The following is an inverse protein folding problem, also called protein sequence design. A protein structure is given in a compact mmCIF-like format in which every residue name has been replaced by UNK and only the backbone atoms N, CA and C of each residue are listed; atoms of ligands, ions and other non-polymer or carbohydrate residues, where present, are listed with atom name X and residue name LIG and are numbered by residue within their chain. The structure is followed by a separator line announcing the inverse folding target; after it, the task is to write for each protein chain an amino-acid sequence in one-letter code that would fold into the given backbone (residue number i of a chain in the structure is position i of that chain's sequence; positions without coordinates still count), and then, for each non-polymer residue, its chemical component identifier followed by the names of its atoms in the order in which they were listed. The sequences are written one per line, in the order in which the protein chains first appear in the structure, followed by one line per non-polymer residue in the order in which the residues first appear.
data_IF_786551072591
#
_entry.id   IF_786551072591
#
_cell.length_a   1.000
_cell.length_b   1.000
_cell.length_c   1.000
_cell.angle_alpha   90.00
_cell.angle_beta   90.00
_cell.angle_gamma   90.00
#
_symmetry.space_group_name_H-M   'P 1'
#
loop_
_entity.id
_entity.type
_entity.pdbx_description
1 polymer ?
#
# COMPACT_ATOMS: atom_id res chain seq x y z
N UNK A 1 0.59 -29.27 -6.56
CA UNK A 1 -0.22 -27.76 -6.78
C UNK A 1 -1.18 -27.31 -7.45
N UNK A 2 -2.42 -27.66 -6.91
CA UNK A 2 -3.81 -28.03 -7.83
C UNK A 2 -4.06 -26.77 -8.65
N UNK A 3 -4.72 -27.24 -9.75
CA UNK A 3 -5.57 -26.49 -11.04
C UNK A 3 -6.04 -25.18 -10.48
N UNK A 4 -6.68 -25.17 -9.46
CA UNK A 4 -7.66 -23.89 -8.51
C UNK A 4 -6.33 -22.86 -8.06
N UNK A 5 -4.94 -23.17 -8.03
CA UNK A 5 -4.53 -22.23 -7.83
C UNK A 5 -4.06 -21.27 -9.26
N UNK A 6 -3.97 -22.45 -10.58
CA UNK A 6 -4.02 -21.51 -11.58
C UNK A 6 -4.73 -20.82 -11.91
N UNK A 7 -6.43 -21.20 -12.07
CA UNK A 7 -7.52 -20.29 -12.05
C UNK A 7 -7.54 -18.96 -11.49
N UNK A 8 -6.95 -18.82 -10.07
CA UNK A 8 -7.05 -17.55 -9.44
C UNK A 8 -6.31 -16.53 -9.71
N UNK A 9 -4.77 -16.99 -10.21
CA UNK A 9 -4.37 -15.69 -11.20
C UNK A 9 -4.23 -15.30 -12.62
N UNK A 10 -5.56 -15.91 -13.02
CA UNK A 10 -5.97 -15.90 -14.37
C UNK A 10 -7.20 -14.48 -14.69
N UNK A 11 -7.22 -13.71 -13.62
CA UNK A 11 -8.50 -12.52 -13.33
C UNK A 11 -7.33 -11.43 -13.79
N UNK A 12 -7.02 -10.86 -14.95
CA UNK A 12 -6.43 -9.47 -15.42
C UNK A 12 -7.59 -8.62 -14.94
N UNK A 13 -7.67 -8.13 -13.96
CA UNK A 13 -7.78 -6.56 -13.87
C UNK A 13 -7.54 -5.99 -15.01
N UNK A 14 -8.13 -5.15 -15.67
CA UNK A 14 -7.47 -3.55 -15.91
C UNK A 14 -7.60 -2.42 -15.16
N UNK A 15 -6.82 -2.74 -14.36
CA UNK A 15 -6.70 -1.06 -13.11
C UNK A 15 -4.97 -1.26 -13.45
N UNK A 16 -5.02 -0.10 -13.94
CA UNK A 16 -3.28 0.97 -14.25
C UNK A 16 -3.07 1.22 -12.86
N UNK A 17 -2.40 0.21 -11.99
CA UNK A 17 -1.44 0.37 -10.46
C UNK A 17 -0.77 1.83 -10.67
N UNK A 18 -0.97 2.95 -11.86
CA UNK A 18 0.65 3.86 -11.91
C UNK A 18 0.45 4.81 -10.93
N UNK A 19 -0.05 5.33 -10.24
CA UNK A 19 -0.56 6.76 -9.25
C UNK A 19 -0.27 5.70 -7.80
N UNK A 20 0.71 6.30 -7.24
CA UNK A 20 0.88 5.28 -5.77
C UNK A 20 1.37 6.59 -4.70
N UNK A 21 0.43 6.85 -4.07
CA UNK A 21 0.55 7.28 -2.56
C UNK A 21 0.96 6.14 -1.15
N UNK A 22 2.13 6.73 -0.75
CA UNK A 22 2.82 6.74 0.58
C UNK A 22 2.32 7.40 1.80
N UNK A 23 1.83 7.02 2.80
CA UNK A 23 1.21 7.32 3.82
C UNK A 23 1.80 7.16 5.14
N UNK A 24 2.48 8.07 5.66
CA UNK A 24 3.65 7.69 6.79
C UNK A 24 5.22 8.08 6.14
N UNK A 25 5.79 8.89 5.90
CA UNK A 25 7.24 9.02 5.81
C UNK A 25 8.65 9.00 6.56
N UNK A 26 8.16 7.98 7.46
CA UNK A 26 9.25 7.48 8.23
C UNK A 26 10.12 6.53 8.00
N UNK A 27 10.56 5.90 8.90
CA UNK A 27 11.62 4.44 8.76
C UNK A 27 11.39 3.96 7.36
N UNK A 28 10.10 3.36 7.59
CA UNK A 28 9.64 2.17 6.37
C UNK A 28 9.24 3.39 5.45
N UNK A 29 8.57 4.10 5.09
CA UNK A 29 7.68 4.70 4.48
C UNK A 29 8.18 5.60 3.69
N UNK A 30 9.09 6.34 3.89
CA UNK A 30 10.32 6.70 2.82
C UNK A 30 11.53 6.17 2.08
N UNK A 31 11.72 4.95 2.84
CA UNK A 31 12.68 4.16 1.81
C UNK A 31 11.35 3.17 0.96
N UNK A 32 10.40 3.05 1.10
CA UNK A 32 9.19 2.62 0.07
C UNK A 32 9.03 3.21 -0.93
N UNK A 33 8.66 4.92 -0.41
CA UNK A 33 8.50 6.09 -1.66
C UNK A 33 9.46 6.09 -2.79
N UNK A 34 10.91 6.11 -2.22
CA UNK A 34 11.89 6.07 -2.88
C UNK A 34 12.00 5.03 -4.02
N UNK A 35 11.74 3.70 -3.53
CA UNK A 35 11.94 2.50 -4.03
C UNK A 35 10.39 2.28 -5.23
N UNK A 36 9.22 2.28 -4.93
CA UNK A 36 8.40 2.83 -6.04
C UNK A 36 8.67 3.64 -6.97
N UNK A 37 9.15 4.88 -6.43
CA UNK A 37 9.41 5.96 -7.77
C UNK A 37 10.64 5.62 -8.69
N UNK A 38 11.55 4.79 -7.88
CA UNK A 38 12.64 4.75 -9.29
C UNK A 38 12.42 3.20 -9.84
N UNK A 39 10.98 2.37 -9.30
CA UNK A 39 10.50 1.34 -10.39
C UNK A 39 9.22 2.30 -11.55
N UNK A 40 9.28 3.54 -11.54
CA UNK A 40 9.00 3.99 -12.56
C UNK A 40 7.53 4.35 -12.16
N UNK A 41 6.76 4.02 -11.00
CA UNK A 41 5.53 4.98 -10.67
C UNK A 41 5.26 6.25 -10.31
N UNK A 42 3.84 7.02 -10.70
CA UNK A 42 3.88 8.21 -10.22
C UNK A 42 3.39 8.26 -8.80
N UNK A 43 4.65 8.42 -8.21
CA UNK A 43 4.90 8.19 -6.83
C UNK A 43 4.60 9.50 -5.80
N UNK A 44 3.97 9.38 -4.67
CA UNK A 44 3.61 10.39 -3.91
C UNK A 44 3.60 10.31 -2.46
N UNK A 45 3.85 11.17 -1.43
CA UNK A 45 4.12 10.83 0.28
C UNK A 45 2.59 11.89 0.25
N UNK A 46 2.49 11.36 1.58
CA UNK A 46 1.61 12.26 2.58
C UNK A 46 2.25 12.15 3.95
N UNK A 47 2.39 12.73 4.87
CA UNK A 47 2.94 12.95 6.30
C UNK A 47 2.53 14.35 7.11
N UNK A 48 2.05 13.69 8.41
CA UNK A 48 1.51 14.58 9.31
C UNK A 48 2.19 15.80 9.42
N UNK A 49 3.65 15.40 9.13
CA UNK A 49 4.64 15.61 10.11
C UNK A 49 5.52 17.12 8.54
N UNK A 50 4.89 17.87 8.87
CA UNK A 50 5.12 18.95 7.32
C UNK A 50 7.05 19.16 7.40
N UNK A 51 7.62 18.91 8.37
CA UNK A 51 9.15 19.19 7.93
C UNK A 51 9.54 17.71 7.47
N UNK A 52 9.17 16.53 7.84
CA UNK A 52 9.18 15.04 7.08
C UNK A 52 9.08 15.19 5.46
N UNK A 53 7.68 15.93 5.18
CA UNK A 53 7.48 15.89 4.09
C UNK A 53 7.94 17.35 2.79
N UNK A 54 8.26 17.91 3.73
CA UNK A 54 9.11 19.30 3.12
C UNK A 54 10.69 18.49 2.82
N UNK A 55 11.50 17.63 3.75
CA UNK A 55 12.54 16.80 3.67
C UNK A 55 11.98 15.83 2.50
N UNK A 56 11.26 15.10 2.01
CA UNK A 56 10.94 13.77 1.46
C UNK A 56 11.06 14.54 -0.27
N UNK A 57 10.21 15.68 -0.34
CA UNK A 57 9.88 16.28 -1.29
C UNK A 57 11.80 16.76 -1.73
N UNK A 58 12.23 18.08 -0.79
CA UNK A 58 13.59 18.49 -1.26
C UNK A 58 14.55 17.42 -1.57
N UNK A 59 14.81 16.85 -0.89
CA UNK A 59 16.14 15.54 -0.85
C UNK A 59 16.01 14.50 -1.86
N UNK A 60 14.41 14.09 -1.98
CA UNK A 60 13.81 12.66 -2.91
C UNK A 60 13.20 12.82 -3.92
N UNK A 61 12.74 13.73 -4.27
CA UNK A 61 11.39 14.20 -5.24
C UNK A 61 10.25 13.74 -5.06
N UNK A 62 10.06 12.93 -4.02
CA UNK A 62 8.59 12.31 -3.53
C UNK A 62 7.57 13.71 -3.71
N UNK A 63 6.29 14.17 -4.44
CA UNK A 63 5.15 14.86 -4.79
C UNK A 63 4.76 14.58 -3.45
N UNK A 64 3.96 15.95 -3.13
CA UNK A 64 3.63 15.89 -1.77
C UNK A 64 1.60 15.41 -2.33
N UNK A 65 1.00 14.85 -1.78
CA UNK A 65 -0.22 14.46 -2.03
C UNK A 65 -1.26 15.30 -1.04
N UNK A 66 -2.07 15.97 -1.60
CA UNK A 66 -3.20 17.20 -0.64
C UNK A 66 -4.32 16.40 -0.15
N UNK A 67 -4.71 15.42 -0.92
CA UNK A 67 -5.87 14.86 -1.14
C UNK A 67 -5.79 13.39 -1.64
N UNK A 68 -6.65 12.40 -1.21
CA UNK A 68 -6.51 10.87 -1.62
C UNK A 68 -7.39 10.57 -3.30
N UNK A 69 -7.45 11.43 -3.87
CA UNK A 69 -8.83 11.34 -5.09
C UNK A 69 -8.42 10.65 -6.17
N UNK A 70 -7.43 10.96 -6.92
CA UNK A 70 -6.34 10.15 -7.70
C UNK A 70 -5.53 9.32 -7.64
N UNK A 71 -5.71 8.34 -6.77
CA UNK A 71 -4.67 7.41 -6.39
C UNK A 71 -4.96 6.01 -6.71
N UNK A 72 -4.49 4.99 -7.41
CA UNK A 72 -4.53 3.63 -7.50
C UNK A 72 -4.50 2.72 -6.49
N UNK A 73 -3.57 3.19 -5.56
CA UNK A 73 -2.71 2.32 -4.41
C UNK A 73 -2.49 3.61 -3.41
N UNK A 74 -2.48 3.19 -2.46
CA UNK A 74 -2.33 3.91 -1.00
C UNK A 74 -1.76 2.72 0.37
N UNK A 75 -0.56 2.87 0.30
CA UNK A 75 0.13 2.25 0.98
C UNK A 75 0.66 2.86 2.17
N UNK A 76 -0.24 2.32 3.33
CA UNK A 76 0.29 3.18 5.23
C UNK A 76 1.25 2.08 5.40
N UNK A 77 2.16 3.35 5.90
CA UNK A 77 3.50 3.23 6.79
C UNK A 77 3.29 3.87 8.10
N UNK A 78 2.38 3.95 9.06
CA UNK A 78 2.13 4.78 9.80
C UNK A 78 2.66 3.89 11.10
N UNK A 79 2.84 4.55 11.99
CA UNK A 79 3.18 4.19 13.92
C UNK A 79 2.04 3.62 14.12
N UNK A 80 2.01 2.50 14.64
CA UNK A 80 0.59 1.67 15.26
C UNK A 80 1.12 1.03 16.59
N UNK A 81 2.21 1.76 17.46
CA UNK A 81 2.28 1.77 18.95
C UNK A 81 1.73 3.46 19.83
N UNK A 82 1.52 3.19 20.82
CA UNK A 82 1.63 4.00 21.99
C UNK A 82 2.89 5.44 21.63
N UNK A 83 2.59 6.77 21.70
CA UNK A 83 4.11 7.50 22.22
C UNK A 83 4.59 7.22 23.81
N UNK A 84 3.93 6.71 24.63
CA UNK A 84 4.72 6.70 25.67
C UNK A 84 4.42 5.18 26.48
N UNK A 85 4.33 4.36 25.45
CA UNK A 85 4.34 2.74 25.65
C UNK A 85 4.81 1.82 24.35
N UNK A 86 5.63 1.50 23.60
CA UNK A 86 5.92 1.19 22.50
C UNK A 86 5.52 -0.33 22.33
N UNK A 87 5.32 -1.17 23.59
CA UNK A 87 4.83 -2.56 23.51
C UNK A 87 3.21 -2.45 23.26
N UNK A 88 2.13 -1.39 23.69
CA UNK A 88 1.31 -1.54 23.64
C UNK A 88 0.96 -1.09 22.07
N UNK A 89 0.13 -2.01 21.54
CA UNK A 89 -0.29 -1.45 20.10
C UNK A 89 -1.70 -0.51 19.89
N UNK A 90 -1.29 0.42 19.39
CA UNK A 90 -2.55 1.86 18.87
C UNK A 90 -2.49 1.85 17.65
N UNK A 91 -3.46 1.49 17.00
CA UNK A 91 -3.92 1.97 15.42
C UNK A 91 -4.59 3.02 15.31
N UNK A 92 -5.40 4.15 16.09
CA UNK A 92 -5.99 4.84 15.81
C UNK A 92 -5.75 6.02 14.85
N UNK A 93 -3.89 6.55 14.95
CA UNK A 93 -3.35 6.81 13.57
C UNK A 93 -4.21 6.28 12.37
N UNK A 94 -3.68 5.22 12.40
CA UNK A 94 -4.07 3.98 10.87
C UNK A 94 -5.44 4.33 10.55
N UNK A 95 -6.88 3.94 11.90
CA UNK A 95 -8.11 3.92 11.86
C UNK A 95 -8.56 5.50 10.90
N UNK A 96 -7.41 6.94 11.47
CA UNK A 96 -7.75 8.26 11.05
C UNK A 96 -7.52 8.71 9.83
N UNK A 97 -6.49 7.97 9.11
CA UNK A 97 -5.67 7.76 7.92
C UNK A 97 -6.88 7.17 7.17
N UNK A 98 -7.29 5.94 6.90
CA UNK A 98 -8.70 5.15 6.53
C UNK A 98 -9.99 5.61 6.30
N UNK A 99 -9.93 6.52 7.60
CA UNK A 99 -10.85 7.45 7.34
C UNK A 99 -10.99 8.79 6.47
N UNK A 100 -10.07 9.26 6.12
CA UNK A 100 -9.55 10.18 5.72
C UNK A 100 -9.92 9.74 3.91
N UNK A 101 -9.01 8.01 4.25
CA UNK A 101 -9.20 7.69 2.57
C UNK A 101 -10.63 7.57 2.25
N UNK A 102 -11.51 6.96 2.83
CA UNK A 102 -12.87 6.78 2.65
C UNK A 102 -14.20 7.98 2.19
N UNK A 103 -13.29 8.61 2.70
CA UNK A 103 -14.03 10.41 2.42
C UNK A 103 -13.54 10.51 1.29
N UNK A 104 -11.92 10.72 0.37
CA UNK A 104 -11.55 11.47 -0.36
C UNK A 104 -11.34 10.67 -1.75
N UNK A 105 -10.72 8.78 -1.49
CA UNK A 105 -10.19 8.26 -2.35
C UNK A 105 -11.28 7.91 -3.36
N UNK A 106 -11.18 7.41 -4.75
CA UNK A 106 -11.97 6.93 -5.77
C UNK A 106 -12.20 4.97 -5.29
N UNK A 107 -13.20 4.80 -5.47
CA UNK A 107 -13.66 3.69 -5.29
C UNK A 107 -12.64 2.62 -6.34
N UNK A 108 -12.74 1.43 -6.14
CA UNK A 108 -11.66 0.41 -6.67
C UNK A 108 -10.28 0.55 -6.41
N UNK A 109 -9.29 1.33 -6.01
CA UNK A 109 -8.21 1.76 -5.18
C UNK A 109 -8.03 0.48 -4.08
N UNK A 110 -6.68 0.19 -4.36
CA UNK A 110 -5.87 -0.56 -3.81
C UNK A 110 -5.32 0.08 -1.95
N UNK A 111 -5.57 -0.43 -0.94
CA UNK A 111 -5.39 -0.07 0.05
C UNK A 111 -4.14 -1.04 0.77
N UNK A 112 -2.95 -0.97 0.86
CA UNK A 112 -2.19 -1.52 1.23
C UNK A 112 -1.56 -1.41 3.04
N UNK A 113 -2.26 -2.18 3.73
CA UNK A 113 -1.31 -1.59 5.25
C UNK A 113 0.23 -2.75 5.12
N UNK A 114 1.35 -1.63 5.40
CA UNK A 114 2.12 -2.33 5.34
C UNK A 114 3.11 -2.30 7.11
N UNK A 115 2.40 -1.17 7.83
CA UNK A 115 2.14 -0.73 9.38
C UNK A 115 2.40 -2.31 9.84
N UNK A 116 2.92 -2.59 11.46
CA UNK A 116 2.98 -3.62 12.15
C UNK A 116 1.34 -3.67 12.98
N UNK A 117 0.26 -4.57 12.54
CA UNK A 117 -0.95 -4.55 12.71
C UNK A 117 -1.69 -5.74 13.63
N UNK A 118 -2.25 -5.18 15.06
CA UNK A 118 -2.98 -6.55 15.45
C UNK A 118 -3.80 -7.33 14.43
N UNK A 119 -4.02 -8.54 14.50
CA UNK A 119 -4.82 -9.33 13.98
C UNK A 119 -6.30 -8.66 14.17
N UNK A 120 -6.60 -9.18 12.90
CA UNK A 120 -8.19 -8.40 12.38
C UNK A 120 -8.18 -7.18 12.20
N UNK A 121 -6.95 -6.63 12.48
CA UNK A 121 -7.04 -4.91 11.78
C UNK A 121 -7.35 -4.99 10.51
N UNK A 122 -7.10 -5.24 9.32
CA UNK A 122 -7.01 -5.57 7.76
C UNK A 122 -8.57 -5.42 7.69
N UNK A 123 -9.41 -6.76 8.40
CA UNK A 123 -10.76 -6.54 8.25
C UNK A 123 -11.75 -5.43 9.18
N UNK A 124 -11.40 -5.21 9.63
CA UNK A 124 -11.92 -3.54 10.36
C UNK A 124 -11.68 -2.61 9.67
N UNK A 125 -10.64 -2.63 8.60
CA UNK A 125 -10.36 -1.43 7.62
C UNK A 125 -11.45 -1.80 6.74
N UNK A 126 -11.44 -3.39 6.24
CA UNK A 126 -11.96 -3.76 5.26
C UNK A 126 -13.49 -3.25 5.34
N UNK A 127 -14.02 -3.54 6.58
CA UNK A 127 -15.64 -2.99 7.14
C UNK A 127 -16.06 -1.74 6.90
N UNK A 128 -15.28 -1.21 7.50
CA UNK A 128 -15.06 0.31 7.33
C UNK A 128 -15.16 1.12 6.58
N UNK A 129 -14.59 0.72 5.54
CA UNK A 129 -14.57 1.23 3.37
C UNK A 129 -15.41 0.56 2.94
N UNK A 130 -16.41 -0.49 3.63
CA UNK A 130 -17.60 -1.26 2.65
C UNK A 130 -17.31 -1.73 1.54
N UNK A 131 -16.24 -2.36 1.46
CA UNK A 131 -16.04 -2.93 -0.03
C UNK A 131 -15.67 -2.28 -1.31
N UNK A 132 -15.51 -0.50 -0.84
CA UNK A 132 -15.73 0.43 -2.13
C UNK A 132 -14.09 0.11 -2.45
N UNK A 133 -13.11 -0.43 -1.48
CA UNK A 133 -11.64 -0.77 -2.02
C UNK A 133 -11.60 -1.91 -2.09
N UNK A 134 -10.04 -2.58 -2.32
CA UNK A 134 -9.84 -3.25 -2.30
C UNK A 134 -8.60 -3.51 -0.88
N UNK A 135 -8.18 -4.50 0.37
CA UNK A 135 -7.56 -4.04 0.94
C UNK A 135 -6.84 -5.04 1.36
N UNK A 136 -5.44 -5.03 1.40
CA UNK A 136 -4.76 -6.09 1.84
C UNK A 136 -3.28 -5.73 2.71
N UNK A 137 -2.79 -6.41 3.68
CA UNK A 137 -2.13 -6.61 4.46
C UNK A 137 -0.84 -6.99 3.73
N UNK A 138 0.18 -6.14 3.97
CA UNK A 138 1.67 -6.64 3.47
C UNK A 138 2.77 -6.18 4.46
N UNK A 139 2.83 -6.62 5.66
CA UNK A 139 3.65 -6.25 6.48
C UNK A 139 5.38 -6.53 6.00
N UNK A 140 5.96 -5.26 6.48
CA UNK A 140 7.35 -5.00 5.55
C UNK A 140 8.17 -5.53 6.79
N UNK A 141 9.32 -6.15 6.78
CA UNK A 141 10.50 -6.30 7.44
C UNK A 141 11.58 -5.97 7.06
N UNK A 142 11.56 -4.09 6.96
CA UNK A 142 12.34 -3.34 6.27
C UNK A 142 13.80 -3.77 7.79
N UNK A 143 14.86 -3.33 7.06
CA UNK A 143 16.25 -3.44 8.23
C UNK A 143 17.25 -2.48 7.50
N UNK A 144 17.16 -1.12 8.41
CA UNK A 144 17.97 -0.06 8.39
C UNK A 144 19.69 -0.42 8.21
N UNK A 145 19.96 -1.48 9.03
CA UNK A 145 21.14 -2.05 8.91
C UNK A 145 22.10 -2.12 7.63
N UNK A 146 20.97 -3.19 6.93
CA UNK A 146 21.26 -4.30 5.83
C UNK A 146 20.15 -3.52 4.86
N UNK A 147 20.41 -2.64 4.30
CA UNK A 147 19.56 -2.10 3.02
C UNK A 147 20.04 -3.03 2.17
N UNK A 148 21.11 -3.62 1.47
CA UNK A 148 21.45 -4.23 0.67
C UNK A 148 20.14 -5.60 0.27
N UNK A 149 20.31 -6.49 1.45
CA UNK A 149 19.89 -7.56 2.00
C UNK A 149 18.38 -7.66 2.47
N UNK A 150 17.89 -6.37 3.52
CA UNK A 150 16.82 -6.67 3.90
C UNK A 150 16.17 -5.16 3.71
N UNK A 151 16.66 -4.23 2.67
CA UNK A 151 15.50 -3.12 1.95
C UNK A 151 14.48 -3.24 1.48
N UNK A 152 14.08 -2.75 0.68
CA UNK A 152 12.80 -2.50 0.38
C UNK A 152 12.04 -4.02 -0.64
N UNK A 153 13.23 -4.37 -1.78
CA UNK A 153 13.08 -5.32 -2.37
C UNK A 153 13.24 -6.82 -1.56
N UNK A 154 12.06 -7.38 -0.83
CA UNK A 154 12.27 -8.30 -0.27
C UNK A 154 10.79 -9.53 -0.89
N UNK A 155 11.12 -10.88 -0.30
CA UNK A 155 9.85 -11.57 -0.18
C UNK A 155 9.16 -11.12 0.80
N UNK A 156 7.89 -10.83 0.08
CA UNK A 156 6.63 -10.31 0.68
C UNK A 156 5.20 -11.17 0.80
N UNK A 157 4.72 -11.82 1.80
CA UNK A 157 3.44 -12.15 2.45
C UNK A 157 2.47 -11.09 1.61
N UNK A 158 1.35 -11.28 0.98
CA UNK A 158 0.08 -10.69 0.83
C UNK A 158 -0.74 -11.23 1.36
N UNK A 159 -1.62 -10.50 1.90
CA UNK A 159 -2.92 -11.12 2.70
C UNK A 159 -3.93 -10.57 2.30
N UNK A 160 -5.00 -10.62 1.39
CA UNK A 160 -5.97 -10.31 1.11
C UNK A 160 -6.87 -10.56 1.90
N UNK A 161 -8.01 -9.64 2.47
CA UNK A 161 -9.22 -10.16 3.61
C UNK A 161 -10.00 -10.66 2.51
N UNK A 162 -10.30 -10.71 1.86
CA UNK A 162 -11.20 -11.90 0.54
C UNK A 162 -10.42 -11.61 -0.66
N UNK A 163 -10.84 -12.68 -1.76
CA UNK A 163 -10.45 -13.50 -3.20
C UNK A 163 -10.04 -11.86 -4.38
N UNK A 164 -10.67 -11.19 -4.29
CA UNK A 164 -10.78 -9.99 -4.95
C UNK A 164 -9.29 -8.98 -4.55
N UNK A 165 -9.13 -8.75 -2.89
CA UNK A 165 -8.50 -8.17 -2.27
C UNK A 165 -7.16 -8.35 -2.80
N UNK A 166 -7.14 -10.12 -2.19
CA UNK A 166 -5.29 -10.93 -2.85
C UNK A 166 -5.38 -10.68 -3.83
N UNK A 167 -5.94 -10.54 -5.23
CA UNK A 167 -5.95 -10.71 -6.30
C UNK A 167 -5.14 -9.35 -6.85
N UNK A 168 -5.85 -8.13 -6.41
CA UNK A 168 -5.44 -6.96 -6.55
C UNK A 168 -4.16 -6.45 -5.80
N UNK A 169 -4.12 -6.89 -4.30
CA UNK A 169 -2.38 -6.91 -3.93
C UNK A 169 -1.34 -7.62 -4.54
N UNK A 170 -1.26 -9.18 -5.01
CA UNK A 170 -0.72 -10.10 -6.13
C UNK A 170 -0.57 -8.77 -7.25
N UNK A 171 -1.48 -8.36 -8.41
CA UNK A 171 -1.28 -8.29 -9.60
C UNK A 171 -0.45 -6.37 -9.20
N UNK A 172 -0.60 -5.91 -7.82
CA UNK A 172 0.87 -4.81 -7.83
C UNK A 172 2.03 -4.98 -7.15
N UNK A 173 2.00 -6.27 -6.50
CA UNK A 173 3.26 -6.25 -5.40
C UNK A 173 4.14 -7.09 -6.86
N UNK A 174 3.37 -8.47 -7.53
CA UNK A 174 3.97 -8.91 -8.28
C UNK A 174 4.81 -8.20 -9.31
N UNK A 175 4.56 -7.03 -9.86
CA UNK A 175 5.25 -6.55 -10.79
C UNK A 175 5.20 -7.15 -12.10
N UNK A 176 3.98 -7.54 -12.38
CA UNK A 176 3.52 -8.13 -13.76
C UNK A 176 2.78 -7.08 -14.68
N UNK A 177 3.50 -7.10 -15.36
CA UNK A 177 3.00 -5.59 -16.48
C UNK A 177 1.15 -6.46 -16.57
N UNK A 178 0.72 -5.43 -16.61
CA UNK A 178 -1.03 -5.83 -16.93
C UNK A 178 -0.74 -5.62 -18.27
N UNK A 179 -1.28 -7.43 -18.96
CA UNK A 179 -1.07 -7.60 -20.28
C UNK A 179 -2.50 -7.00 -21.06
N UNK A 180 -2.63 -5.77 -21.57
CA UNK A 180 -4.02 -5.66 -21.94
C UNK A 180 -3.96 -7.08 -22.88
N UNK A 181 -5.77 -7.78 -22.61
CA UNK A 181 -5.79 -8.47 -23.37
C UNK A 181 -6.29 -7.80 -24.35
N UNK A 182 -5.26 -8.04 -25.84
CA UNK A 182 -5.93 -7.72 -27.23
C UNK A 182 -7.60 -8.34 -26.92
N UNK A 183 -8.70 -7.39 -27.39
CA UNK A 183 -9.61 -8.27 -27.67
C UNK A 183 -9.63 -8.90 -28.47
N UNK A 184 -9.66 -10.43 -28.98
CA UNK A 184 -9.24 -11.36 -29.90
C UNK A 184 -11.26 -11.01 -30.36
N UNK A 185 -11.21 -10.33 -31.83
CA UNK A 185 -12.08 -10.13 -32.68
C UNK A 185 -12.15 -11.41 -33.16
N UNK A 186 -13.50 -11.95 -32.90
CA UNK A 186 -14.03 -13.14 -33.71
C UNK A 186 -15.42 -12.52 -34.27
#
# INVERSE_FOLDING_TARGET
MKEETKRMYNYNYKNNYNKVVIIGLGQLGLPVAKYVKEHGFDTYGYDINQKTMQSAESKYGIKQATNFGDFDVLIICVSTHRPDDMFTPQVDGLMSVVEKISREAKAGALISIESTVPKGTSKKVFEKVDHRFHVVHAPHRWYALEEEVHGVNQLRIVGGVSNCCLQHGLNFYDGREVISQTTATA
#
